data_IF_346518350799
#
_entry.id   IF_346518350799
#
_cell.length_a   1.000
_cell.length_b   1.000
_cell.length_c   1.000
_cell.angle_alpha   90.00
_cell.angle_beta   90.00
_cell.angle_gamma   90.00
#
_symmetry.space_group_name_H-M   'P 1'
#
loop_
_entity.id
_entity.type
_entity.pdbx_description
1 polymer ?
#
# COMPACT_ATOMS: atom_id res chain seq x y z
N UNK A 1 -23.14 28.71 -18.17
CA UNK A 1 -22.48 27.55 -17.75
C UNK A 1 -21.87 27.03 -16.42
N UNK A 2 -22.30 25.93 -15.81
CA UNK A 2 -22.04 25.76 -14.37
C UNK A 2 -20.30 25.02 -14.71
N UNK A 3 -19.63 25.75 -14.13
CA UNK A 3 -18.61 25.04 -14.14
C UNK A 3 -17.44 24.50 -12.79
N UNK A 4 -18.19 24.55 -12.30
CA UNK A 4 -17.61 23.54 -10.80
C UNK A 4 -18.36 22.38 -10.76
N UNK A 5 -18.36 21.39 -11.50
CA UNK A 5 -18.64 20.01 -11.20
C UNK A 5 -17.79 18.95 -10.09
N UNK A 6 -18.18 18.54 -8.83
CA UNK A 6 -17.23 17.34 -8.14
C UNK A 6 -17.43 16.32 -8.74
N UNK A 7 -16.03 15.55 -8.74
CA UNK A 7 -16.00 14.37 -8.87
C UNK A 7 -15.23 13.06 -7.81
N UNK A 8 -15.36 12.23 -7.70
CA UNK A 8 -14.72 11.04 -7.26
C UNK A 8 -14.29 9.98 -7.64
N UNK A 9 -13.11 9.52 -7.10
CA UNK A 9 -11.61 8.88 -7.85
C UNK A 9 -11.24 7.72 -6.88
N UNK A 10 -10.99 6.71 -7.08
CA UNK A 10 -10.29 5.51 -6.54
C UNK A 10 -9.25 5.96 -6.96
N UNK A 11 -7.94 5.72 -5.80
CA UNK A 11 -6.84 5.93 -5.59
C UNK A 11 -6.38 4.10 -4.90
N UNK A 12 -5.38 3.75 -5.96
CA UNK A 12 -5.29 2.26 -5.73
C UNK A 12 -4.27 1.57 -6.85
N UNK A 13 -3.62 1.03 -6.61
CA UNK A 13 -2.98 -0.12 -7.65
C UNK A 13 -3.74 -0.96 -8.50
N UNK A 14 -4.57 -1.60 -7.92
CA UNK A 14 -5.90 -1.95 -8.68
C UNK A 14 -5.18 -4.03 -8.59
N UNK A 15 -4.19 -3.92 -7.91
CA UNK A 15 -4.02 -5.53 -7.62
C UNK A 15 -3.72 -4.98 -6.45
N UNK A 16 -4.25 -6.51 -5.83
CA UNK A 16 -4.38 -6.48 -4.30
C UNK A 16 -2.98 -8.00 -3.47
N UNK A 17 -2.98 -7.32 -2.34
CA UNK A 17 -2.05 -8.29 -1.71
C UNK A 17 -2.30 -9.01 -0.55
N UNK A 18 -2.01 -10.07 -0.14
CA UNK A 18 -2.90 -10.91 0.57
C UNK A 18 -1.86 -10.79 2.36
N UNK A 19 -1.92 -10.42 3.74
CA UNK A 19 -1.01 -10.14 4.84
C UNK A 19 0.16 -11.20 4.49
N UNK A 20 0.13 -12.60 4.17
CA UNK A 20 1.03 -13.55 3.38
C UNK A 20 1.80 -13.04 2.89
N UNK A 21 1.72 -12.31 1.46
CA UNK A 21 2.55 -11.80 0.70
C UNK A 21 3.62 -10.79 0.71
N UNK A 22 2.72 -9.85 1.48
CA UNK A 22 3.12 -8.61 2.11
C UNK A 22 4.52 -9.15 3.49
N UNK A 23 4.24 -10.57 4.13
CA UNK A 23 5.13 -10.93 5.01
C UNK A 23 6.01 -11.56 4.32
N UNK A 24 6.06 -11.94 2.88
CA UNK A 24 7.43 -12.36 2.33
C UNK A 24 8.14 -11.44 1.30
N UNK A 25 7.01 -10.46 0.68
CA UNK A 25 7.87 -9.63 0.66
C UNK A 25 8.66 -8.27 1.24
N UNK A 26 8.42 -8.82 2.63
CA UNK A 26 9.12 -8.00 3.84
C UNK A 26 10.21 -9.03 3.86
N UNK A 27 9.73 -9.92 4.32
CA UNK A 27 11.60 -11.05 4.35
C UNK A 27 12.27 -10.93 3.26
N UNK A 28 11.99 -11.23 2.05
CA UNK A 28 12.85 -11.04 0.80
C UNK A 28 13.77 -9.39 1.13
N UNK A 29 12.97 -8.77 1.10
CA UNK A 29 13.59 -6.94 0.66
C UNK A 29 14.10 -6.64 2.25
N UNK A 30 13.85 -7.32 3.40
CA UNK A 30 14.91 -6.87 4.35
C UNK A 30 16.09 -7.60 4.96
N UNK A 31 15.63 -9.32 4.09
CA UNK A 31 16.78 -10.18 4.65
C UNK A 31 16.58 -10.63 5.80
N UNK A 32 15.47 -10.16 6.88
CA UNK A 32 15.49 -10.92 7.99
C UNK A 32 14.27 -11.99 7.87
N UNK A 33 14.40 -13.43 8.78
CA UNK A 33 13.13 -14.02 8.96
C UNK A 33 12.33 -13.50 9.92
N UNK A 34 11.15 -12.98 9.59
CA UNK A 34 9.93 -12.08 10.42
C UNK A 34 9.38 -13.19 10.94
N UNK A 35 9.56 -13.44 12.28
CA UNK A 35 8.80 -14.47 13.25
C UNK A 35 6.87 -13.92 13.38
N UNK A 36 6.15 -15.09 12.89
CA UNK A 36 4.67 -14.80 13.13
C UNK A 36 4.20 -15.85 13.44
N UNK A 37 2.62 -15.46 13.74
CA UNK A 37 1.51 -16.04 14.44
C UNK A 37 -0.11 -16.24 13.63
N UNK A 38 -0.40 -17.02 13.18
CA UNK A 38 -1.81 -17.21 12.66
C UNK A 38 -2.87 -16.45 14.17
N UNK A 39 -3.51 -15.39 13.74
CA UNK A 39 -4.60 -14.93 14.98
C UNK A 39 -5.87 -15.30 14.38
N UNK A 40 -7.07 -15.26 15.33
CA UNK A 40 -8.41 -14.92 15.04
C UNK A 40 -8.75 -14.18 14.03
N UNK A 41 -9.49 -14.07 12.90
CA UNK A 41 -10.16 -12.59 12.32
C UNK A 41 -10.79 -11.94 13.70
N UNK A 42 -10.35 -10.40 12.91
CA UNK A 42 -10.78 -9.06 13.62
C UNK A 42 -12.06 -8.69 13.38
N UNK A 43 -12.78 -9.01 13.90
CA UNK A 43 -14.26 -8.62 13.61
C UNK A 43 -14.50 -7.29 12.68
N UNK A 44 -15.19 -6.92 11.64
CA UNK A 44 -15.28 -5.99 10.79
C UNK A 44 -14.36 -5.79 9.54
N UNK A 45 -13.82 -7.12 10.02
CA UNK A 45 -12.16 -7.27 8.47
C UNK A 45 -13.41 -7.74 7.46
N UNK A 46 -13.00 -7.35 5.97
CA UNK A 46 -13.48 -8.41 4.95
C UNK A 46 -12.74 -9.10 4.22
N UNK A 47 -12.93 -9.97 3.70
CA UNK A 47 -11.95 -10.91 3.42
C UNK A 47 -10.84 -10.35 2.06
N UNK A 48 -11.44 -9.78 1.34
CA UNK A 48 -10.25 -8.55 0.63
C UNK A 48 -11.05 -7.49 0.37
N UNK A 49 -10.47 -6.47 0.14
CA UNK A 49 -11.09 -4.87 0.00
C UNK A 49 -9.02 -4.08 -1.40
N UNK A 50 -9.98 -4.27 -2.13
CA UNK A 50 -9.08 -3.56 -3.73
C UNK A 50 -9.59 -2.51 -4.27
N UNK A 51 -8.98 -1.30 -4.40
CA UNK A 51 -9.64 0.13 -5.13
C UNK A 51 -9.26 -0.65 -6.59
N UNK A 52 -10.89 -0.11 -7.35
CA UNK A 52 -10.87 -0.08 -8.94
C UNK A 52 -10.03 1.66 -9.45
N UNK A 53 -8.91 1.34 -9.84
CA UNK A 53 -8.42 3.01 -10.50
C UNK A 53 -8.26 3.29 -11.97
N UNK A 54 -9.66 2.54 -12.65
CA UNK A 54 -10.08 2.73 -14.17
C UNK A 54 -10.24 4.05 -14.44
N UNK A 55 -11.31 4.64 -13.38
CA UNK A 55 -11.40 6.40 -13.51
C UNK A 55 -10.33 6.91 -13.30
N UNK A 56 -9.54 6.49 -12.19
CA UNK A 56 -8.71 8.15 -12.12
C UNK A 56 -7.91 8.11 -13.70
N UNK A 57 -7.15 6.32 -13.75
CA UNK A 57 -6.21 6.35 -14.90
C UNK A 57 -7.06 6.71 -16.52
N UNK A 58 -8.33 6.59 -16.27
CA UNK A 58 -8.80 7.40 -17.78
C UNK A 58 -8.91 8.95 -18.04
N UNK A 59 -9.22 9.61 -17.07
CA UNK A 59 -9.93 10.75 -16.56
C UNK A 59 -9.45 11.56 -16.43
N UNK A 60 -8.12 10.97 -15.15
CA UNK A 60 -6.58 12.05 -15.01
C UNK A 60 -5.62 11.67 -15.45
N UNK A 61 -5.25 10.64 -16.30
CA UNK A 61 -4.30 10.29 -17.06
C UNK A 61 -3.06 9.58 -15.99
N UNK A 62 -3.98 9.34 -14.49
CA UNK A 62 -2.97 9.13 -13.57
C UNK A 62 -2.59 7.93 -13.84
N UNK A 63 -1.23 7.59 -13.68
CA UNK A 63 -0.36 6.18 -14.03
C UNK A 63 0.64 6.06 -12.19
N UNK A 64 0.22 5.10 -11.41
CA UNK A 64 1.24 4.50 -10.28
C UNK A 64 2.52 4.33 -10.72
N UNK A 65 3.59 4.70 -10.06
CA UNK A 65 5.27 5.15 -10.34
C UNK A 65 5.86 3.57 -9.82
N UNK A 66 4.87 3.45 -8.46
CA UNK A 66 5.33 2.08 -7.89
C UNK A 66 4.22 1.48 -7.67
N UNK A 67 4.48 0.08 -8.45
CA UNK A 67 2.93 -1.15 -8.74
C UNK A 67 3.29 -2.07 -7.77
N UNK A 68 4.80 -1.96 -7.84
CA UNK A 68 5.28 -3.38 -6.87
C UNK A 68 5.75 -3.40 -5.73
N UNK A 69 4.93 -4.43 -5.08
CA UNK A 69 5.07 -4.28 -3.45
C UNK A 69 6.52 -4.10 -3.02
N UNK A 70 7.31 -5.05 -3.51
CA UNK A 70 9.14 -5.02 -3.04
C UNK A 70 9.43 -3.65 -3.27
N UNK A 71 9.07 -2.67 -3.87
CA UNK A 71 9.77 -1.37 -3.86
C UNK A 71 8.74 -0.63 -3.15
N UNK A 72 8.01 -0.95 -2.46
CA UNK A 72 7.20 0.00 -1.81
C UNK A 72 7.77 -0.44 -0.54
N UNK A 73 8.01 -1.70 -0.01
CA UNK A 73 8.63 -2.15 1.19
C UNK A 73 10.14 -1.57 1.17
N UNK A 74 10.47 -1.44 0.31
CA UNK A 74 11.84 -1.37 0.19
C UNK A 74 12.13 0.54 0.54
N UNK A 75 12.18 1.05 -0.28
CA UNK A 75 11.57 2.78 0.25
C UNK A 75 11.08 2.50 1.61
N UNK A 76 10.06 1.97 2.26
CA UNK A 76 9.61 2.26 3.56
C UNK A 76 11.00 1.81 4.77
N UNK A 77 11.11 0.15 4.69
CA UNK A 77 12.41 0.00 5.11
C UNK A 77 13.83 0.61 5.17
N UNK A 78 14.12 1.11 3.81
CA UNK A 78 15.35 1.85 4.13
C UNK A 78 14.98 3.57 5.35
N UNK A 79 13.42 4.36 5.15
CA UNK A 79 13.01 4.98 5.86
C UNK A 79 13.27 4.91 7.20
N UNK A 80 12.91 3.54 7.59
CA UNK A 80 12.86 3.03 8.90
C UNK A 80 14.52 2.72 9.61
N UNK A 81 15.62 2.11 8.57
CA UNK A 81 16.47 2.07 9.30
C UNK A 81 17.30 3.43 9.59
N UNK A 82 17.30 4.25 8.54
CA UNK A 82 17.70 5.77 9.05
C UNK A 82 16.85 6.44 9.57
N UNK A 83 16.00 5.98 10.18
CA UNK A 83 15.17 7.28 11.00
C UNK A 83 14.43 5.82 12.26
N UNK A 84 15.00 5.11 12.78
CA UNK A 84 14.44 4.22 13.89
C UNK A 84 13.35 4.78 15.07
N UNK A 85 13.92 5.89 14.82
CA UNK A 85 12.52 6.99 16.22
C UNK A 85 12.18 7.54 15.49
N UNK A 86 11.46 7.44 14.52
CA UNK A 86 10.64 8.30 13.49
C UNK A 86 11.50 9.64 13.26
N UNK A 87 10.46 10.80 13.54
CA UNK A 87 10.85 11.79 13.10
C UNK A 87 10.83 12.66 14.33
N UNK A 88 12.34 13.67 14.50
CA UNK A 88 12.29 14.56 15.64
C UNK A 88 11.23 14.96 16.37
N UNK A 89 10.89 15.16 17.26
CA UNK A 89 10.04 16.33 18.22
C UNK A 89 10.33 17.97 17.76
N UNK A 90 9.08 18.55 17.03
CA UNK A 90 9.65 20.10 16.69
C UNK A 90 9.30 20.64 18.16
#
# INVERSE_FOLDING_TARGET
METNKSDVFNLGTAQGYSNLEILEAAKKVTGIDIPYTIGPRRGGDPDSLVADSSKARKVLGWKPKHENVDDVIATAWNWHKSHPKGYEDK
#
